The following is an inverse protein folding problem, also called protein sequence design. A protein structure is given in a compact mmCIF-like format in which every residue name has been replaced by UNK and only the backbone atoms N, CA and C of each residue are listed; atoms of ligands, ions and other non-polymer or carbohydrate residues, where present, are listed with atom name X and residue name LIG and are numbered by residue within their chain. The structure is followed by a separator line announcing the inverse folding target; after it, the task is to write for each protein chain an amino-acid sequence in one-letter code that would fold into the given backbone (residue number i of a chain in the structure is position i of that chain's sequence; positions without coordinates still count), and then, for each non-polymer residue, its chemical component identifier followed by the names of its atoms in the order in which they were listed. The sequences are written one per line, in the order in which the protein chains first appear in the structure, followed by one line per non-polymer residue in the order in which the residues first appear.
data_IF_503470081804
#
_entry.id   IF_503470081804
#
_cell.length_a   1.000
_cell.length_b   1.000
_cell.length_c   1.000
_cell.angle_alpha   90.00
_cell.angle_beta   90.00
_cell.angle_gamma   90.00
#
_symmetry.space_group_name_H-M   'P 1'
#
loop_
_entity.id
_entity.type
_entity.pdbx_description
1 polymer ?
#
# COMPACT_ATOMS: atom_id res chain seq x y z
N UNK A 1 -11.69 3.65 -14.01
CA UNK A 1 -11.19 4.84 -13.09
C UNK A 1 -10.12 5.55 -14.04
N UNK A 2 -9.79 6.37 -14.40
CA UNK A 2 -9.30 6.94 -15.18
C UNK A 2 -7.70 7.46 -14.73
N UNK A 3 -6.77 7.80 -15.28
CA UNK A 3 -5.62 8.61 -14.90
C UNK A 3 -5.93 9.59 -14.52
N UNK A 4 -6.61 10.60 -15.26
CA UNK A 4 -7.21 12.02 -15.25
C UNK A 4 -7.88 12.30 -13.91
N UNK A 5 -8.76 11.21 -13.63
CA UNK A 5 -10.07 10.92 -12.70
C UNK A 5 -9.17 11.02 -11.27
N UNK A 6 -7.76 9.99 -11.51
CA UNK A 6 -7.36 9.54 -9.94
C UNK A 6 -6.67 10.75 -9.62
N UNK A 7 -6.16 11.77 -10.37
CA UNK A 7 -5.88 12.66 -9.76
C UNK A 7 -6.20 14.05 -9.40
N UNK A 8 -7.57 13.67 -10.03
CA UNK A 8 -8.65 14.97 -9.44
C UNK A 8 -9.19 14.79 -8.43
N UNK A 9 -8.86 13.19 -8.09
CA UNK A 9 -9.82 12.84 -6.69
C UNK A 9 -9.11 13.35 -5.08
N UNK A 10 -9.76 13.49 -4.09
CA UNK A 10 -8.56 14.29 -2.83
C UNK A 10 -8.21 12.82 -2.25
N UNK A 11 -6.91 12.51 -2.05
CA UNK A 11 -6.35 11.45 -1.37
C UNK A 11 -6.18 11.87 0.34
N UNK A 12 -6.30 10.90 1.14
CA UNK A 12 -5.71 10.29 1.87
C UNK A 12 -4.29 9.61 1.59
N UNK A 13 -3.44 9.80 2.56
CA UNK A 13 -2.18 9.36 2.66
C UNK A 13 -1.46 9.07 3.82
N UNK A 14 -0.55 8.57 3.91
CA UNK A 14 0.54 8.27 5.55
C UNK A 14 1.80 9.44 4.98
N UNK A 15 1.38 10.01 5.80
CA UNK A 15 3.06 11.28 6.26
C UNK A 15 3.38 11.09 7.67
N UNK A 16 4.37 9.98 7.80
CA UNK A 16 5.40 9.91 9.08
C UNK A 16 6.01 11.39 9.30
N UNK A 17 5.66 12.60 10.03
CA UNK A 17 6.29 13.51 9.80
C UNK A 17 7.28 14.03 9.35
N UNK A 18 7.14 16.08 8.95
CA UNK A 18 7.64 16.70 7.91
C UNK A 18 9.14 16.14 7.47
N UNK A 19 9.95 15.41 8.09
CA UNK A 19 11.21 15.26 7.66
C UNK A 19 11.52 13.58 8.05
N UNK A 20 10.36 12.76 7.85
CA UNK A 20 10.98 11.50 7.72
C UNK A 20 10.99 10.92 6.46
N UNK A 21 11.57 9.82 6.01
CA UNK A 21 11.84 8.99 4.87
C UNK A 21 10.34 9.15 4.62
N UNK A 22 9.83 9.57 3.15
CA UNK A 22 8.21 9.56 2.69
C UNK A 22 8.18 7.93 2.45
N UNK A 23 6.69 7.96 2.83
CA UNK A 23 6.03 6.60 2.93
C UNK A 23 6.91 5.84 1.44
N UNK A 24 7.00 4.75 0.99
CA UNK A 24 7.67 4.21 0.24
C UNK A 24 6.28 4.46 -1.33
N UNK A 25 5.38 3.96 -0.78
CA UNK A 25 3.93 4.11 -1.43
C UNK A 25 3.87 5.78 -2.21
N UNK A 26 3.82 6.72 -1.47
CA UNK A 26 3.72 7.83 -1.25
C UNK A 26 4.64 8.66 -2.31
N UNK A 27 5.69 8.57 -1.75
CA UNK A 27 7.08 8.60 -2.69
C UNK A 27 7.23 8.06 -4.05
N UNK A 28 7.08 7.04 -3.97
CA UNK A 28 7.19 6.38 -5.60
C UNK A 28 6.10 7.18 -6.26
N UNK A 29 4.29 6.80 -5.81
CA UNK A 29 3.77 7.59 -6.84
C UNK A 29 4.09 9.49 -6.79
N UNK A 30 4.50 9.86 -6.01
CA UNK A 30 4.94 11.54 -6.51
C UNK A 30 6.25 11.53 -7.44
N UNK A 31 6.59 10.49 -7.53
CA UNK A 31 8.39 10.53 -8.53
C UNK A 31 7.81 10.23 -10.20
N UNK A 32 6.89 9.14 -9.61
CA UNK A 32 6.31 8.39 -11.13
C UNK A 32 5.38 9.61 -12.15
N UNK A 33 4.12 10.22 -11.36
CA UNK A 33 3.23 10.53 -11.37
C UNK A 33 2.68 12.14 -11.10
N UNK A 34 4.10 12.67 -10.40
CA UNK A 34 3.57 13.74 -10.26
C UNK A 34 2.83 14.26 -8.70
N UNK A 35 2.03 15.52 -8.19
CA UNK A 35 1.44 15.63 -7.20
C UNK A 35 -0.05 15.16 -7.14
N UNK A 36 -0.65 14.45 -6.35
CA UNK A 36 -1.93 13.95 -5.80
C UNK A 36 -2.35 15.55 -4.89
N UNK A 37 -3.73 15.44 -4.81
CA UNK A 37 -4.47 16.65 -3.51
C UNK A 37 -4.66 15.64 -2.70
N UNK A 38 -3.32 15.52 -1.72
CA UNK A 38 -3.69 15.40 -0.12
C UNK A 38 -3.92 15.71 0.61
N UNK A 39 -6.01 15.88 0.55
CA UNK A 39 -6.82 16.32 1.64
C UNK A 39 -6.35 15.79 2.98
N UNK A 40 -6.15 14.71 3.62
CA UNK A 40 -6.01 13.92 4.84
C UNK A 40 -4.64 13.11 4.96
N UNK A 41 -3.88 13.89 5.86
CA UNK A 41 -2.63 12.95 6.63
C UNK A 41 -2.97 12.31 7.69
N UNK A 42 -2.20 10.79 7.97
CA UNK A 42 -1.91 10.23 8.88
C UNK A 42 -1.03 9.62 9.34
N UNK A 43 -0.56 9.66 10.32
CA UNK A 43 0.88 8.73 11.03
C UNK A 43 0.42 7.04 11.25
N UNK A 44 -0.90 6.94 10.64
CA UNK A 44 -1.33 5.27 10.89
C UNK A 44 -1.32 4.75 9.98
N UNK A 45 -0.92 3.64 9.33
CA UNK A 45 -1.39 2.83 8.06
C UNK A 45 -2.67 2.09 8.32
N UNK A 46 -2.98 1.53 9.53
CA UNK A 46 -4.46 0.82 9.72
C UNK A 46 -5.38 1.76 9.84
N UNK A 47 -5.27 3.28 10.00
CA UNK A 47 -6.67 4.57 9.86
C UNK A 47 -7.30 4.75 8.57
N UNK A 48 -5.79 4.32 7.37
CA UNK A 48 -6.51 5.27 5.92
C UNK A 48 -7.80 4.10 5.51
N UNK A 49 -7.63 2.97 5.22
CA UNK A 49 -9.19 2.52 5.51
C UNK A 49 -10.73 3.51 5.90
N UNK A 50 -10.15 3.91 7.07
CA UNK A 50 -11.08 4.25 7.75
C UNK A 50 -11.63 5.70 7.50
N UNK A 51 -10.72 6.43 7.04
CA UNK A 51 -10.95 7.65 6.70
C UNK A 51 -11.93 7.91 5.09
N UNK A 52 -11.48 6.85 4.24
CA UNK A 52 -12.27 6.56 3.12
C UNK A 52 -13.98 6.17 3.11
N UNK A 53 -14.25 5.49 4.50
CA UNK A 53 -15.32 4.86 4.42
C UNK A 53 -16.55 6.38 5.09
N UNK A 54 -17.18 6.73 4.15
CA UNK A 54 -18.20 7.24 4.21
C UNK A 54 -18.01 8.74 3.91
N UNK A 55 -17.29 8.82 3.08
CA UNK A 55 -16.33 10.14 2.45
C UNK A 55 -16.03 10.31 1.02
N UNK A 56 -15.56 11.19 0.58
CA UNK A 56 -14.85 11.45 -0.53
C UNK A 56 -13.73 10.94 -1.26
N UNK A 57 -13.20 10.48 0.02
CA UNK A 57 -11.25 10.40 -0.45
C UNK A 57 -11.09 9.05 -0.85
N UNK A 58 -10.05 8.88 -1.44
CA UNK A 58 -9.55 8.20 -1.76
C UNK A 58 -8.05 7.67 -1.68
N UNK A 59 -7.58 6.38 -1.41
CA UNK A 59 -6.30 5.88 -1.24
C UNK A 59 -5.59 4.55 -2.27
N UNK A 60 -4.79 4.85 -2.36
CA UNK A 60 -3.38 4.19 -3.26
C UNK A 60 -2.55 3.50 -1.76
N UNK A 61 -2.48 2.10 -1.87
CA UNK A 61 -2.42 1.32 -1.03
C UNK A 61 -1.78 -0.04 -1.82
N UNK A 62 -1.49 -0.93 -0.87
CA UNK A 62 -1.36 -2.87 -1.27
C UNK A 62 -2.27 -3.27 -1.52
N UNK A 63 -2.31 -4.01 -2.57
CA UNK A 63 -3.56 -5.02 -2.88
C UNK A 63 -4.44 -5.74 -1.64
N UNK A 64 -3.35 -6.62 -1.08
CA UNK A 64 -3.52 -7.67 -0.03
C UNK A 64 -4.19 -6.57 1.15
N UNK A 65 -3.79 -6.14 1.44
CA UNK A 65 -4.20 -4.83 3.04
C UNK A 65 -5.66 -4.32 1.94
N UNK A 66 -5.80 -3.79 0.70
CA UNK A 66 -7.06 -3.26 0.42
C UNK A 66 -7.89 -4.89 0.46
N UNK A 67 -7.52 -5.25 0.04
CA UNK A 67 -8.22 -6.51 0.18
C UNK A 67 -9.01 -7.04 1.20
N UNK A 68 -8.13 -7.18 1.96
CA UNK A 68 -8.53 -7.45 3.36
C UNK A 68 -9.20 -6.66 4.38
N UNK A 69 -9.33 -4.82 3.87
CA UNK A 69 -9.85 -4.07 4.26
C UNK A 69 -11.47 -4.24 4.20
N UNK A 70 -11.62 -4.41 2.47
CA UNK A 70 -12.39 -4.26 2.67
C UNK A 70 -13.61 -5.69 2.28
N UNK A 71 -13.04 -6.74 2.97
CA UNK A 71 -13.69 -7.82 3.39
C UNK A 71 -14.73 -7.46 4.89
N UNK A 72 -13.90 -6.74 5.64
CA UNK A 72 -15.04 -5.81 6.80
C UNK A 72 -15.14 -4.90 6.59
N UNK A 73 -15.01 -4.06 5.62
CA UNK A 73 -15.35 -2.93 5.29
C UNK A 73 -16.35 -2.45 4.13
N UNK A 74 -16.92 -1.23 4.25
CA UNK A 74 -17.76 -0.67 2.54
C UNK A 74 -17.08 -0.25 1.71
N UNK A 75 -15.54 -0.93 1.54
CA UNK A 75 -14.98 -0.21 0.73
C UNK A 75 -14.90 -0.99 -0.97
N UNK A 76 -14.66 -0.76 -1.76
CA UNK A 76 -14.52 -0.81 -2.99
C UNK A 76 -12.84 -0.79 -3.58
N UNK A 77 -12.32 -1.96 -4.03
CA UNK A 77 -11.02 -1.69 -4.39
C UNK A 77 -11.52 -2.00 -5.39
N UNK A 78 -9.85 -1.08 -6.05
CA UNK A 78 -10.05 -0.91 -8.38
C UNK A 78 -9.00 -0.51 -8.76
N UNK A 79 -8.09 -0.93 -9.78
CA UNK A 79 -7.04 -1.22 -10.59
C UNK A 79 -6.34 0.09 -10.39
N UNK A 80 -5.39 0.19 -10.03
CA UNK A 80 -4.70 1.85 -9.87
C UNK A 80 -4.32 1.99 -11.30
N UNK A 81 -4.94 3.47 -11.69
CA UNK A 81 -4.30 3.67 -12.91
C UNK A 81 -3.06 4.39 -12.97
N UNK A 82 -2.71 4.78 -12.81
CA UNK A 82 -0.95 4.69 -12.27
C UNK A 82 0.28 3.48 -12.38
N UNK A 83 0.82 3.66 -13.16
CA UNK A 83 2.03 2.62 -12.91
C UNK A 83 2.34 2.60 -11.47
N UNK A 84 2.99 1.65 -11.04
CA UNK A 84 3.39 0.97 -9.12
C UNK A 84 4.44 0.24 -9.54
N UNK A 85 5.55 0.76 -8.70
CA UNK A 85 6.62 -0.49 -8.80
C UNK A 85 6.02 -1.54 -7.85
N UNK A 86 6.93 -2.70 -8.12
CA UNK A 86 6.47 -3.38 -7.26
C UNK A 86 7.55 -3.24 -5.86
N UNK A 87 6.22 -3.09 -5.23
CA UNK A 87 6.83 -3.39 -3.66
C UNK A 87 7.11 -4.66 -3.03
N UNK A 88 8.67 -4.90 -2.39
CA UNK A 88 9.28 -6.11 -1.89
C UNK A 88 9.27 -5.77 -1.04
N UNK A 89 9.37 -6.62 0.13
CA UNK A 89 9.61 -6.88 1.41
C UNK A 89 11.08 -7.49 1.52
N UNK A 90 11.79 -7.18 2.56
CA UNK A 90 12.97 -7.36 2.78
C UNK A 90 13.36 -7.64 4.56
N UNK A 91 13.85 -8.38 4.89
CA UNK A 91 13.84 -8.38 6.15
C UNK A 91 15.73 -7.65 6.11
N UNK A 92 16.05 -7.28 7.09
CA UNK A 92 16.87 -6.59 7.15
C UNK A 92 17.70 -6.62 8.92
N UNK A 93 19.02 -6.86 8.65
CA UNK A 93 19.62 -6.91 10.42
C UNK A 93 20.96 -6.82 10.21
N UNK A 94 21.98 -6.50 11.20
CA UNK A 94 23.48 -6.01 11.27
C UNK A 94 24.04 -6.95 10.76
N UNK A 95 24.95 -6.99 9.81
CA UNK A 95 26.27 -7.85 9.03
C UNK A 95 26.53 -9.03 10.50
N UNK A 96 26.81 -8.27 11.66
CA UNK A 96 27.64 -9.74 12.47
C UNK A 96 26.62 -10.99 12.62
N UNK A 97 25.05 -10.63 12.34
CA UNK A 97 24.37 -11.67 12.59
C UNK A 97 23.60 -12.36 11.23
N UNK A 98 24.29 -12.06 10.58
CA UNK A 98 24.18 -12.91 9.31
C UNK A 98 23.84 -14.74 9.54
N UNK A 99 24.89 -15.26 10.03
CA UNK A 99 24.87 -16.59 10.93
C UNK A 99 24.28 -16.88 11.90
N UNK A 100 23.63 -16.15 12.61
CA UNK A 100 22.81 -16.53 13.42
C UNK A 100 21.33 -17.21 13.23
N UNK A 101 21.48 -18.66 13.67
CA UNK A 101 20.66 -19.77 13.42
C UNK A 101 18.41 -18.98 13.63
N UNK A 102 18.67 -18.28 14.53
CA UNK A 102 17.40 -17.83 14.77
C UNK A 102 16.82 -17.14 13.86
N UNK A 103 17.55 -15.88 13.25
CA UNK A 103 17.78 -15.03 12.14
C UNK A 103 16.76 -16.25 10.78
N UNK A 104 18.16 -16.93 10.47
CA UNK A 104 17.93 -17.61 9.25
C UNK A 104 16.65 -18.76 9.26
N UNK A 105 16.12 -19.12 10.62
CA UNK A 105 15.06 -20.11 10.82
C UNK A 105 13.77 -19.17 10.73
N UNK A 106 14.08 -17.68 11.56
CA UNK A 106 12.85 -17.04 11.26
C UNK A 106 12.44 -16.77 9.59
N UNK A 107 13.33 -16.24 8.64
CA UNK A 107 13.41 -15.74 7.28
C UNK A 107 12.84 -16.66 6.48
N UNK A 108 13.86 -17.95 6.69
CA UNK A 108 13.36 -18.99 5.75
C UNK A 108 11.79 -19.85 5.98
N UNK A 109 11.49 -19.47 7.83
CA UNK A 109 9.80 -19.57 8.00
C UNK A 109 8.78 -18.77 7.55
N UNK A 110 9.48 -17.49 7.29
CA UNK A 110 8.45 -16.87 6.71
C UNK A 110 8.59 -16.69 5.25
N UNK A 111 9.41 -17.14 4.44
CA UNK A 111 9.59 -17.18 3.05
C UNK A 111 8.56 -18.18 2.68
N UNK A 112 8.47 -19.53 4.08
CA UNK A 112 7.41 -20.53 3.61
C UNK A 112 6.29 -20.47 3.53
N UNK A 113 6.09 -19.41 4.51
CA UNK A 113 4.78 -19.19 4.79
C UNK A 113 4.31 -17.94 3.79
N UNK A 114 4.64 -17.09 3.04
CA UNK A 114 4.77 -16.54 2.01
C UNK A 114 4.48 -17.03 0.83
N UNK A 115 5.06 -18.06 0.70
CA UNK A 115 4.79 -19.05 -0.70
C UNK A 115 3.52 -19.87 -0.63
N UNK A 116 2.93 -19.96 0.39
CA UNK A 116 1.66 -20.63 0.75
C UNK A 116 0.50 -19.47 0.84
N UNK A 117 0.66 -18.16 0.83
CA UNK A 117 -0.40 -17.49 0.80
C UNK A 117 -0.99 -17.07 -0.60
N UNK A 118 -2.10 -17.52 -0.66
CA UNK A 118 -2.64 -16.85 -2.07
C UNK A 118 -2.07 -15.24 -2.53
N UNK A 119 -1.96 -15.27 -3.95
CA UNK A 119 -1.73 -14.30 -4.28
C UNK A 119 -2.64 -12.76 -4.85
N UNK A 120 -2.31 -11.55 -4.19
CA UNK A 120 -3.43 -10.71 -3.56
C UNK A 120 -3.95 -10.70 -5.26
N UNK A 121 -5.35 -10.57 -4.88
CA UNK A 121 -6.43 -9.92 -5.94
C UNK A 121 -5.91 -9.47 -6.86
N UNK A 122 -6.36 -9.58 -8.34
CA UNK A 122 -6.28 -8.55 -9.19
C UNK A 122 -7.44 -8.47 -10.04
N UNK A 123 -8.05 -6.60 -9.44
CA UNK A 123 -8.96 -6.70 -10.02
C UNK A 123 -9.08 -6.34 -11.84
N UNK A 124 -10.69 -7.10 -11.66
CA UNK A 124 -11.08 -6.75 -13.55
C UNK A 124 -10.79 -5.85 -13.49
N UNK A 125 -10.21 -5.53 -15.31
CA UNK A 125 -10.30 -4.18 -15.78
C UNK A 125 -11.62 -3.75 -16.14
N UNK A 126 -12.69 -3.27 -15.33
CA UNK A 126 -13.81 -3.03 -16.26
C UNK A 126 -14.83 -3.00 -15.42
N UNK A 127 -15.31 -1.82 -14.22
CA UNK A 127 -16.82 -2.05 -14.13
C UNK A 127 -16.77 -0.27 -13.69
N UNK A 128 -16.63 0.32 -14.70
CA UNK A 128 -17.20 2.02 -14.19
C UNK A 128 -18.68 1.72 -14.27
N UNK A 129 -18.99 2.02 -13.50
CA UNK A 129 -20.62 1.87 -13.09
C UNK A 129 -20.62 2.71 -12.33
#
# INVERSE_FOLDING_TARGET
MTEAEYFSLRHAAIEHTPNAMRHPVGAALHHLHGRRDIAVKTGAYSTLPRLVVGGDLVITTLRRFADMCASTMPLRVVPCPVETPRLTFVAQWQSYRDREPIILWLVELMKRVSMQMAPASVPEPGLAA
#
